data_IF_083427278313
#
_entry.id   IF_083427278313
#
_cell.length_a   1.000
_cell.length_b   1.000
_cell.length_c   1.000
_cell.angle_alpha   90.00
_cell.angle_beta   90.00
_cell.angle_gamma   90.00
#
_symmetry.space_group_name_H-M   'P 1'
#
loop_
_entity.id
_entity.type
_entity.pdbx_description
1 polymer ?
#
# COMPACT_ATOMS: atom_id res chain seq x y z
N UNK A 1 5.08 8.16 12.26
CA UNK A 1 5.06 6.54 11.95
C UNK A 1 3.95 6.61 11.51
N UNK A 2 4.07 5.70 10.08
CA UNK A 2 2.90 5.36 9.58
C UNK A 2 1.96 3.75 9.55
N UNK A 3 0.95 3.54 10.31
CA UNK A 3 0.52 2.36 10.51
C UNK A 3 -0.83 1.68 9.94
N UNK A 4 -0.83 0.62 9.40
CA UNK A 4 -1.85 0.19 8.73
C UNK A 4 -3.11 0.18 9.92
N UNK A 5 -4.08 0.13 8.96
CA UNK A 5 -5.48 -0.03 9.78
C UNK A 5 -6.88 -0.97 9.30
N UNK A 6 -7.19 -2.27 9.42
CA UNK A 6 -7.95 -2.74 8.55
C UNK A 6 -9.27 -2.44 9.41
N UNK A 7 -10.53 -2.58 8.84
CA UNK A 7 -12.06 -2.50 9.22
C UNK A 7 -12.88 -3.43 9.37
N UNK A 8 -13.55 -4.22 9.97
CA UNK A 8 -13.93 -5.17 9.91
C UNK A 8 -15.55 -5.07 10.48
N UNK A 9 -16.78 -6.43 9.71
CA UNK A 9 -17.61 -6.06 10.41
C UNK A 9 -18.61 -4.80 9.66
N UNK A 10 -18.70 -4.79 8.42
CA UNK A 10 -18.89 -2.96 8.00
C UNK A 10 -18.37 -1.93 8.70
N UNK A 11 -17.17 -2.35 9.44
CA UNK A 11 -16.48 -1.02 9.60
C UNK A 11 -16.80 -0.62 11.30
N UNK A 12 -17.19 -1.59 11.71
CA UNK A 12 -17.89 -1.39 13.55
C UNK A 12 -16.64 -1.67 14.53
N UNK A 13 -15.51 -2.71 13.87
CA UNK A 13 -14.04 -2.99 14.57
C UNK A 13 -13.00 -2.19 13.34
N UNK A 14 -12.06 -1.61 14.20
CA UNK A 14 -11.29 -1.25 13.34
C UNK A 14 -9.96 -1.73 14.14
N UNK A 15 -9.37 -2.46 13.42
CA UNK A 15 -8.18 -3.61 13.71
C UNK A 15 -6.95 -2.69 13.54
N UNK A 16 -6.31 -1.74 14.51
CA UNK A 16 -4.93 -1.63 14.18
C UNK A 16 -3.87 -2.43 13.86
N UNK A 17 -3.23 -2.76 12.67
CA UNK A 17 -2.54 -3.50 12.65
C UNK A 17 -0.81 -2.94 13.60
N UNK A 18 -0.04 -3.67 13.83
CA UNK A 18 1.57 -3.31 14.29
C UNK A 18 1.54 -3.17 13.30
N UNK A 19 2.33 -3.05 12.12
CA UNK A 19 2.87 -3.39 10.98
C UNK A 19 2.89 -1.68 10.51
N UNK A 20 4.25 -1.17 10.44
CA UNK A 20 4.50 0.67 9.95
C UNK A 20 5.00 0.14 8.60
N UNK A 21 4.42 1.18 8.18
CA UNK A 21 4.63 1.37 6.54
C UNK A 21 5.22 1.90 6.86
N UNK A 22 6.88 1.49 5.50
CA UNK A 22 8.18 2.17 5.80
C UNK A 22 8.50 2.40 4.11
N UNK A 23 7.63 2.34 3.17
CA UNK A 23 8.06 2.58 1.40
C UNK A 23 6.96 1.44 1.29
N UNK A 24 7.24 2.08 -0.62
CA UNK A 24 6.04 1.95 -1.22
C UNK A 24 6.38 1.50 -2.60
N UNK A 25 6.53 -0.05 -2.75
CA UNK A 25 6.97 -0.90 -3.81
C UNK A 25 6.02 -0.24 -5.09
N UNK A 26 6.59 0.30 -6.32
CA UNK A 26 6.03 0.46 -7.21
C UNK A 26 5.62 -0.61 -8.40
N UNK A 27 6.88 -0.98 -8.41
CA UNK A 27 7.25 -2.14 -9.56
C UNK A 27 7.18 -3.31 -9.06
N UNK A 28 5.38 -3.95 -9.01
CA UNK A 28 5.24 -5.55 -8.85
C UNK A 28 4.07 -5.68 -9.44
N UNK A 29 4.99 -7.30 -10.11
CA UNK A 29 5.00 -8.01 -11.32
C UNK A 29 3.66 -8.62 -10.76
N UNK A 30 2.36 -8.77 -12.00
CA UNK A 30 1.32 -9.31 -11.98
C UNK A 30 1.68 -11.12 -11.36
N UNK A 31 0.65 -11.27 -10.68
CA UNK A 31 0.84 -12.25 -9.61
C UNK A 31 0.81 -13.66 -10.60
N UNK A 32 1.20 -14.89 -10.33
CA UNK A 32 0.84 -16.33 -11.30
C UNK A 32 -0.27 -16.16 -11.79
N UNK A 33 -0.54 -16.58 -12.46
CA UNK A 33 -1.87 -16.70 -13.23
C UNK A 33 -2.99 -15.57 -13.36
N UNK A 34 -2.67 -14.43 -12.74
CA UNK A 34 -3.47 -12.81 -13.38
C UNK A 34 -3.72 -12.93 -14.05
N UNK A 35 -2.75 -13.05 -15.44
CA UNK A 35 -2.69 -12.62 -16.92
C UNK A 35 -4.21 -13.60 -17.73
N UNK A 36 -4.10 -14.86 -17.12
CA UNK A 36 -5.17 -15.37 -17.28
C UNK A 36 -6.60 -14.92 -17.37
N UNK A 37 -6.88 -14.44 -16.26
CA UNK A 37 -8.48 -13.58 -15.81
C UNK A 37 -8.65 -12.69 -17.11
N UNK A 38 -10.10 -12.32 -16.98
CA UNK A 38 -10.51 -11.46 -18.14
C UNK A 38 -10.08 -10.29 -17.16
N UNK A 39 -9.56 -9.37 -18.17
CA UNK A 39 -9.44 -7.83 -17.67
C UNK A 39 -7.50 -7.97 -16.92
N UNK A 40 -7.18 -9.34 -16.57
CA UNK A 40 -5.53 -9.26 -16.14
C UNK A 40 -5.07 -7.83 -16.52
N UNK A 41 -4.99 -7.87 -17.45
CA UNK A 41 -4.03 -6.78 -18.69
C UNK A 41 -4.06 -5.34 -18.30
N UNK A 42 -5.83 -5.35 -17.37
CA UNK A 42 -5.71 -3.54 -16.65
C UNK A 42 -5.49 -3.52 -15.39
N UNK A 43 -5.21 -4.67 -14.57
CA UNK A 43 -4.52 -5.23 -13.73
C UNK A 43 -3.52 -4.54 -13.29
N UNK A 44 -3.34 -3.93 -12.24
CA UNK A 44 -2.11 -3.04 -11.70
C UNK A 44 -2.33 -3.48 -10.17
N UNK A 45 -0.60 -3.30 -10.13
CA UNK A 45 0.10 -4.17 -8.77
C UNK A 45 1.03 -2.95 -7.88
N UNK A 46 0.97 -3.11 -6.62
CA UNK A 46 1.73 -2.27 -5.46
C UNK A 46 2.04 -2.73 -4.51
N UNK A 47 3.18 -2.91 -3.67
CA UNK A 47 3.70 -3.21 -2.50
C UNK A 47 3.92 -2.21 -1.68
N UNK A 48 3.04 -2.79 -0.08
CA UNK A 48 3.62 -1.87 0.81
C UNK A 48 4.67 -2.39 1.56
N UNK A 49 5.72 -2.54 1.80
CA UNK A 49 7.25 -2.62 2.86
C UNK A 49 6.76 -2.56 4.31
N UNK A 50 6.55 -3.04 5.09
CA UNK A 50 7.19 -2.87 6.48
C UNK A 50 7.84 -2.63 7.05
N UNK A 51 8.27 -1.99 8.55
CA UNK A 51 9.49 -2.32 9.35
C UNK A 51 9.84 -3.88 9.72
N UNK A 52 8.53 -4.38 9.54
CA UNK A 52 9.42 -6.09 9.65
C UNK A 52 9.96 -6.14 8.15
N UNK A 53 10.53 -5.62 6.89
CA UNK A 53 10.52 -6.43 5.93
C UNK A 53 9.88 -6.74 5.25
N UNK A 54 8.45 -7.31 5.45
CA UNK A 54 7.84 -8.14 5.26
C UNK A 54 7.21 -6.80 3.84
N UNK A 55 6.62 -7.31 2.57
CA UNK A 55 6.29 -6.58 1.67
C UNK A 55 4.73 -7.16 1.47
N UNK A 56 3.48 -6.31 1.74
CA UNK A 56 2.00 -6.80 1.08
C UNK A 56 1.50 -6.23 0.10
N UNK A 57 1.38 -7.08 -0.61
CA UNK A 57 1.31 -6.61 -1.97
C UNK A 57 -0.15 -6.27 -2.23
N UNK A 58 -1.01 -5.58 -3.45
CA UNK A 58 -2.33 -5.14 -3.58
C UNK A 58 -2.92 -5.11 -4.87
N UNK A 59 -3.60 -5.80 -5.44
CA UNK A 59 -4.03 -5.32 -6.56
C UNK A 59 -4.96 -4.52 -6.82
N UNK A 60 -4.38 -3.50 -8.03
CA UNK A 60 -5.41 -2.05 -8.20
C UNK A 60 -6.76 -2.41 -9.61
N UNK A 61 -7.85 -2.02 -9.64
CA UNK A 61 -8.72 -2.67 -11.07
C UNK A 61 -8.08 -1.54 -12.33
N UNK A 62 -6.91 -0.56 -12.09
CA UNK A 62 -6.92 0.22 -12.85
C UNK A 62 -5.20 1.12 -12.59
N UNK A 63 -5.00 1.86 -13.56
CA UNK A 63 -3.97 2.59 -13.68
C UNK A 63 -4.04 3.79 -12.73
N UNK A 64 -5.29 4.12 -12.53
CA UNK A 64 -5.66 5.29 -11.79
C UNK A 64 -5.91 5.20 -10.40
N UNK A 65 -5.89 4.10 -10.08
CA UNK A 65 -6.52 3.54 -8.45
C UNK A 65 -4.97 3.20 -8.54
N UNK A 66 -4.24 3.03 -9.33
CA UNK A 66 -2.91 2.14 -8.33
C UNK A 66 -1.76 3.65 -8.56
N UNK A 67 -2.12 4.59 -9.32
CA UNK A 67 -1.85 5.79 -9.03
C UNK A 67 -1.92 6.31 -7.74
N UNK A 68 -3.64 6.56 -7.61
CA UNK A 68 -3.91 7.03 -6.29
C UNK A 68 -3.61 6.51 -4.82
N UNK A 69 -3.40 5.52 -5.23
CA UNK A 69 -2.63 4.63 -4.20
C UNK A 69 -1.24 4.83 -3.66
N UNK A 70 -0.55 5.08 -4.60
CA UNK A 70 1.17 4.64 -4.27
C UNK A 70 1.54 6.26 -4.52
N UNK A 71 1.13 7.29 -4.86
CA UNK A 71 0.99 8.65 -4.91
C UNK A 71 1.11 8.97 -3.52
N UNK A 72 -0.49 8.85 -3.01
CA UNK A 72 -1.02 9.06 -1.81
C UNK A 72 -0.53 8.39 -0.68
N UNK A 73 0.53 6.98 -0.75
CA UNK A 73 0.80 6.45 0.73
C UNK A 73 2.67 7.47 0.58
N UNK A 74 3.01 7.09 -0.38
CA UNK A 74 4.69 8.20 -0.35
C UNK A 74 4.49 9.27 0.18
N UNK A 75 2.95 10.50 -0.17
CA UNK A 75 3.33 11.63 0.21
C UNK A 75 3.07 11.83 1.69
N UNK A 76 2.68 10.91 2.08
CA UNK A 76 2.44 10.09 3.51
C UNK A 76 3.68 10.05 4.43
N UNK A 77 4.29 9.46 3.57
CA UNK A 77 5.52 9.13 4.18
C UNK A 77 6.74 10.11 4.12
N UNK A 78 6.35 11.14 3.34
CA UNK A 78 7.31 12.11 2.91
C UNK A 78 6.74 13.05 3.98
N UNK A 79 5.51 13.34 4.15
CA UNK A 79 5.09 14.31 5.64
C UNK A 79 5.28 13.42 6.81
N UNK A 80 5.91 12.39 7.24
CA UNK A 80 6.23 12.19 8.14
C UNK A 80 7.23 12.32 8.90
N UNK A 81 8.35 11.66 7.32
CA UNK A 81 9.76 12.38 7.73
C UNK A 81 10.17 13.83 7.61
N UNK A 82 9.23 14.40 7.05
CA UNK A 82 9.37 15.43 7.22
C UNK A 82 9.65 16.59 8.53
N UNK A 83 8.54 15.65 9.03
CA UNK A 83 7.93 16.09 10.81
C UNK A 83 8.97 15.80 11.37
N UNK A 84 10.14 14.51 11.44
CA UNK A 84 10.90 13.95 12.04
C UNK A 84 12.13 15.19 11.89
N UNK A 85 12.28 15.52 10.73
CA UNK A 85 13.92 16.58 10.54
C UNK A 85 13.64 17.77 11.09
N UNK A 86 12.42 18.30 11.29
CA UNK A 86 12.14 19.53 12.41
C UNK A 86 11.80 19.29 14.00
N UNK A 87 11.76 18.38 14.57
CA UNK A 87 11.64 17.91 16.15
C UNK A 87 12.99 17.20 16.24
N UNK A 88 14.02 17.21 14.88
CA UNK A 88 15.58 17.15 15.78
C UNK A 88 16.22 17.35 15.63
#
# INVERSE_FOLDING_TARGET
MLKMKSRHVAGTLTKKKKNVVVDVCRDVAAWPGRHLLEGGEHRRYFGLRTAEHRVIEFECGSQREHDMWTKGVARLLATIDGRRKRFA
#
